data_IF_753201672531
#
_entry.id   IF_753201672531
#
_cell.length_a   1.000
_cell.length_b   1.000
_cell.length_c   1.000
_cell.angle_alpha   90.00
_cell.angle_beta   90.00
_cell.angle_gamma   90.00
#
_symmetry.space_group_name_H-M   'P 1'
#
loop_
_entity.id
_entity.type
_entity.pdbx_description
1 polymer ?
#
# COMPACT_ATOMS: atom_id res chain seq x y z
N UNK A 1 -5.73 4.98 2.46
CA UNK A 1 -5.46 5.81 3.49
C UNK A 1 -3.72 6.26 3.45
N UNK A 2 -2.96 5.06 3.83
CA UNK A 2 -1.77 5.82 4.32
C UNK A 2 -0.42 5.39 3.18
N UNK A 3 -1.51 5.27 1.76
CA UNK A 3 -0.31 5.36 0.43
C UNK A 3 0.42 3.94 0.44
N UNK A 4 0.81 3.41 -0.69
CA UNK A 4 1.91 2.68 -1.35
C UNK A 4 3.17 2.83 -0.02
N UNK A 5 3.90 1.58 -0.56
CA UNK A 5 5.19 1.87 0.31
C UNK A 5 6.51 2.36 -0.61
N UNK A 6 6.23 2.92 -1.82
CA UNK A 6 6.85 3.66 -2.34
C UNK A 6 6.88 5.27 -2.21
N UNK A 7 5.42 5.71 -0.99
CA UNK A 7 5.23 6.73 -1.37
C UNK A 7 5.52 7.04 0.52
N UNK A 8 5.74 5.90 1.66
CA UNK A 8 6.36 5.90 2.74
C UNK A 8 7.86 6.37 2.66
N UNK A 9 8.56 5.86 2.00
CA UNK A 9 10.08 6.18 1.97
C UNK A 9 10.30 7.30 1.56
N UNK A 10 10.97 8.14 2.38
CA UNK A 10 11.42 9.65 2.15
C UNK A 10 12.95 9.48 2.18
N UNK A 11 13.94 8.90 2.67
CA UNK A 11 15.44 8.44 2.38
C UNK A 11 15.80 7.40 2.40
N UNK A 12 16.83 6.54 1.78
CA UNK A 12 17.50 5.43 1.97
C UNK A 12 19.05 5.65 1.97
N UNK A 13 19.95 4.84 2.54
CA UNK A 13 21.28 4.68 2.50
C UNK A 13 21.78 3.44 1.79
N UNK A 14 22.27 3.18 0.72
CA UNK A 14 22.80 1.58 0.30
C UNK A 14 24.20 1.72 0.11
N UNK A 15 24.51 0.31 0.73
CA UNK A 15 26.03 0.48 0.26
C UNK A 15 25.73 -0.25 -1.30
N UNK A 16 26.68 -0.08 -1.98
CA UNK A 16 26.74 -0.13 -3.59
C UNK A 16 28.69 -0.84 -3.59
N UNK A 17 28.69 -1.21 -4.21
CA UNK A 17 30.38 -1.69 -5.20
C UNK A 17 31.40 -0.50 -4.90
N UNK A 18 30.54 0.93 -5.68
CA UNK A 18 30.70 1.95 -5.80
C UNK A 18 31.28 2.78 -4.29
N UNK A 19 30.75 2.67 -2.98
CA UNK A 19 30.67 3.06 -1.87
C UNK A 19 28.77 3.35 -1.57
N UNK A 20 28.98 3.97 -0.30
CA UNK A 20 27.56 4.54 0.08
C UNK A 20 27.16 5.31 -0.80
N UNK A 21 25.93 5.02 -0.86
CA UNK A 21 24.83 6.21 -1.75
C UNK A 21 23.60 6.44 -0.77
N UNK A 22 23.74 7.59 -0.60
CA UNK A 22 22.60 8.43 0.28
C UNK A 22 21.58 9.64 -0.28
N UNK A 23 20.35 9.04 -0.63
CA UNK A 23 19.38 9.42 -1.33
C UNK A 23 18.99 10.97 -0.88
N UNK A 24 18.20 11.83 -0.88
CA UNK A 24 17.41 12.96 -0.48
C UNK A 24 16.58 12.55 0.61
N UNK A 25 16.68 13.27 2.12
CA UNK A 25 15.92 12.78 2.50
C UNK A 25 15.15 14.05 3.30
N UNK A 26 14.68 14.65 2.27
CA UNK A 26 13.40 15.58 2.66
C UNK A 26 11.38 15.00 1.69
N UNK A 27 11.28 15.47 2.50
CA UNK A 27 9.71 14.81 2.33
C UNK A 27 9.22 15.78 0.56
N UNK A 28 9.61 16.39 0.50
CA UNK A 28 9.61 16.86 -0.78
C UNK A 28 10.80 18.10 -1.29
N UNK A 29 11.22 17.79 -2.55
CA UNK A 29 12.76 18.63 -3.27
C UNK A 29 11.67 19.11 -4.79
N UNK A 30 12.59 20.33 -4.66
CA UNK A 30 12.44 20.55 -6.44
C UNK A 30 14.35 20.39 -7.13
N UNK A 31 15.04 19.62 -6.31
CA UNK A 31 16.46 19.35 -7.06
C UNK A 31 16.54 18.60 -7.94
N UNK A 32 15.91 18.71 -9.05
CA UNK A 32 15.92 17.41 -9.81
C UNK A 32 15.06 16.37 -9.45
N UNK A 33 15.41 14.72 -10.09
CA UNK A 33 14.68 13.86 -10.09
C UNK A 33 15.14 13.44 -8.63
N UNK A 34 13.56 12.26 -7.89
CA UNK A 34 13.92 11.95 -6.58
C UNK A 34 14.16 10.59 -6.74
N UNK A 35 15.69 10.10 -6.09
CA UNK A 35 16.79 8.94 -6.18
C UNK A 35 15.78 7.89 -5.52
N UNK A 36 14.94 8.79 -4.47
CA UNK A 36 14.09 7.28 -3.65
C UNK A 36 13.44 6.86 -4.44
N UNK A 37 12.82 6.84 -5.70
CA UNK A 37 12.05 6.04 -6.84
C UNK A 37 13.41 5.45 -7.43
N UNK A 38 14.46 5.67 -7.35
CA UNK A 38 15.08 4.18 -8.24
C UNK A 38 15.10 3.06 -6.78
N UNK A 39 15.42 3.77 -5.75
CA UNK A 39 15.40 2.35 -4.85
C UNK A 39 14.39 1.78 -4.38
N UNK A 40 13.25 2.23 -4.49
CA UNK A 40 11.89 1.17 -4.11
C UNK A 40 11.83 0.50 -5.88
N UNK A 41 12.17 -0.33 -5.42
CA UNK A 41 11.30 -1.45 -6.38
C UNK A 41 12.70 -2.28 -7.46
N UNK A 42 13.73 -1.46 -6.68
CA UNK A 42 15.48 -2.20 -7.62
C UNK A 42 15.53 -3.41 -7.01
N UNK A 43 14.85 -3.97 -6.55
CA UNK A 43 15.07 -5.80 -6.05
C UNK A 43 16.61 -5.90 -5.77
N UNK A 44 17.31 -5.25 -5.06
CA UNK A 44 18.43 -5.32 -4.89
C UNK A 44 19.83 -5.19 -5.81
N UNK A 45 19.19 -4.78 -7.00
CA UNK A 45 19.92 -4.47 -8.49
C UNK A 45 21.19 -3.30 -8.28
N UNK A 46 20.67 -2.46 -7.38
CA UNK A 46 21.15 -0.95 -7.19
C UNK A 46 22.01 -0.68 -6.03
N UNK A 47 22.16 -2.13 -4.88
CA UNK A 47 23.10 -1.96 -3.84
C UNK A 47 21.89 -3.15 -2.37
N UNK A 48 22.57 -2.91 -0.93
CA UNK A 48 21.89 -3.26 -0.01
C UNK A 48 21.05 -1.92 0.46
N UNK A 49 19.90 -1.98 1.22
CA UNK A 49 19.87 -0.89 1.74
C UNK A 49 20.23 -0.89 3.37
N UNK A 50 21.16 -0.36 3.75
CA UNK A 50 21.76 -0.07 5.06
C UNK A 50 20.72 1.02 6.16
N UNK A 51 20.12 2.05 5.51
CA UNK A 51 19.58 2.83 6.20
C UNK A 51 18.06 3.18 5.74
N UNK A 52 17.31 3.11 6.07
CA UNK A 52 15.71 3.85 5.44
C UNK A 52 14.54 4.77 6.60
N UNK A 53 14.54 5.75 5.87
CA UNK A 53 13.29 6.98 6.46
C UNK A 53 12.52 6.78 6.12
N UNK A 54 11.50 6.16 6.76
CA UNK A 54 9.76 6.13 6.51
C UNK A 54 8.94 7.43 7.03
N UNK A 55 8.05 7.37 6.35
CA UNK A 55 6.45 8.18 7.02
C UNK A 55 5.78 7.79 7.76
N UNK A 56 5.49 7.98 9.44
CA UNK A 56 4.79 6.90 10.40
C UNK A 56 3.35 7.67 10.57
N UNK A 57 2.34 6.73 10.61
CA UNK A 57 1.02 7.75 11.16
C UNK A 57 0.74 7.19 12.60
N UNK A 58 0.14 7.98 13.35
CA UNK A 58 -0.04 7.59 14.46
C UNK A 58 -1.34 6.35 14.57
N UNK A 59 -1.28 5.52 15.50
CA UNK A 59 -2.51 4.36 15.81
C UNK A 59 -3.74 5.27 15.36
N UNK A 60 -4.50 4.60 14.79
CA UNK A 60 -6.06 4.80 14.97
C UNK A 60 -7.04 4.03 16.33
N UNK A 61 -7.27 5.16 16.91
CA UNK A 61 -8.13 4.99 17.98
C UNK A 61 -9.20 3.55 17.79
N UNK A 62 -9.99 4.17 16.26
CA UNK A 62 -11.05 3.09 16.21
C UNK A 62 -10.74 2.48 14.76
N UNK A 63 -10.77 1.20 15.08
CA UNK A 63 -10.89 0.49 13.73
C UNK A 63 -12.33 -0.17 13.45
N UNK A 64 -13.10 -0.44 12.02
CA UNK A 64 -14.22 -0.79 12.05
C UNK A 64 -14.08 -1.42 10.50
N UNK A 65 -14.68 -3.12 10.86
CA UNK A 65 -14.91 -3.64 9.13
C UNK A 65 -16.01 -3.94 9.00
N UNK A 66 -16.84 -3.87 8.02
CA UNK A 66 -17.75 -3.73 7.32
C UNK A 66 -17.91 -5.08 6.05
N UNK A 67 -18.64 -6.15 5.84
CA UNK A 67 -19.35 -6.79 5.14
C UNK A 67 -20.71 -6.73 4.06
N UNK A 68 -20.70 -6.52 3.06
CA UNK A 68 -21.77 -6.71 2.28
C UNK A 68 -21.53 -7.52 1.30
N UNK A 69 -22.85 -8.51 0.73
CA UNK A 69 -23.43 -9.43 0.00
C UNK A 69 -23.84 -8.37 -1.08
N UNK A 70 -23.14 -8.28 -2.27
CA UNK A 70 -23.81 -7.99 -3.57
C UNK A 70 -24.33 -8.73 -3.92
N UNK A 71 -25.24 -8.28 -5.13
CA UNK A 71 -26.33 -9.08 -6.01
C UNK A 71 -25.05 -9.69 -7.30
N UNK A 72 -24.28 -9.33 -7.68
CA UNK A 72 -23.31 -9.69 -8.82
C UNK A 72 -21.80 -8.95 -8.34
N UNK A 73 -20.75 -9.58 -9.12
CA UNK A 73 -19.36 -9.09 -9.40
C UNK A 73 -19.45 -7.54 -9.96
N UNK A 74 -20.28 -7.70 -10.88
CA UNK A 74 -20.30 -6.36 -11.63
C UNK A 74 -20.68 -5.03 -10.79
N UNK A 75 -21.77 -5.52 -10.14
CA UNK A 75 -22.67 -4.39 -9.33
C UNK A 75 -21.86 -3.82 -8.14
N UNK A 76 -21.29 -5.08 -7.49
CA UNK A 76 -19.87 -4.97 -6.25
C UNK A 76 -19.03 -3.86 -6.92
N UNK A 77 -18.34 -3.92 -8.41
CA UNK A 77 -17.26 -3.55 -8.85
C UNK A 77 -17.25 -1.69 -9.29
N UNK A 78 -18.62 -1.81 -9.35
CA UNK A 78 -19.80 -0.21 -9.68
C UNK A 78 -20.02 1.05 -8.49
N UNK A 79 -20.46 -0.47 -7.30
CA UNK A 79 -20.29 0.20 -6.35
C UNK A 79 -18.85 0.80 -5.51
N UNK A 80 -18.07 -0.03 -5.83
CA UNK A 80 -16.61 0.40 -5.55
C UNK A 80 -15.80 1.75 -6.28
N UNK A 81 -16.62 1.51 -7.55
CA UNK A 81 -15.95 2.71 -8.76
C UNK A 81 -16.90 4.15 -7.97
N UNK A 82 -17.66 3.82 -7.82
CA UNK A 82 -18.50 4.79 -7.17
C UNK A 82 -17.73 5.19 -5.73
N UNK A 83 -17.64 4.82 -5.03
CA UNK A 83 -17.34 5.34 -3.74
C UNK A 83 -15.39 5.77 -3.68
N UNK A 84 -14.75 5.30 -4.79
CA UNK A 84 -13.13 5.73 -4.74
C UNK A 84 -13.65 7.01 -5.86
N UNK A 85 -14.65 7.43 -6.81
CA UNK A 85 -14.99 8.60 -7.28
C UNK A 85 -14.81 9.47 -6.65
N UNK A 86 -16.24 9.16 -5.69
CA UNK A 86 -16.88 10.31 -4.51
C UNK A 86 -15.74 10.16 -3.64
N UNK A 87 -14.72 10.17 -3.49
CA UNK A 87 -13.53 10.71 -2.63
C UNK A 87 -13.62 9.94 -1.18
N UNK A 88 -15.07 9.04 -1.04
CA UNK A 88 -15.44 8.74 0.02
C UNK A 88 -13.79 7.96 1.40
N UNK A 89 -13.36 8.57 2.05
CA UNK A 89 -12.40 8.32 3.05
C UNK A 89 -12.33 6.64 3.66
N UNK A 90 -11.83 5.71 2.93
CA UNK A 90 -11.93 4.04 3.33
C UNK A 90 -10.37 3.61 3.33
N UNK A 91 -10.30 3.08 4.80
CA UNK A 91 -9.00 1.96 4.84
C UNK A 91 -8.35 1.25 3.81
N UNK A 92 -9.22 0.50 3.63
CA UNK A 92 -9.41 -0.81 2.71
C UNK A 92 -10.58 -1.08 1.65
N UNK A 93 -10.82 -1.30 0.70
CA UNK A 93 -12.31 -2.09 0.36
C UNK A 93 -11.54 -3.65 -1.02
N UNK A 94 -12.56 -4.63 -0.29
CA UNK A 94 -12.19 -5.47 -1.33
C UNK A 94 -13.36 -6.03 -1.63
N UNK A 95 -13.47 -6.45 -2.99
CA UNK A 95 -14.57 -7.11 -3.80
C UNK A 95 -14.05 -8.20 -3.70
N UNK A 96 -14.73 -9.22 -3.28
CA UNK A 96 -14.53 -11.02 -4.10
C UNK A 96 -15.25 -11.52 -4.49
N UNK A 97 -14.61 -12.09 -5.69
CA UNK A 97 -15.69 -13.16 -6.58
C UNK A 97 -16.87 -13.88 -5.72
N UNK A 98 -17.51 -14.78 -6.70
CA UNK A 98 -18.60 -15.81 -6.00
C UNK A 98 -17.85 -17.06 -5.57
N UNK A 99 -16.15 -17.47 -5.90
CA UNK A 99 -15.44 -18.41 -5.51
C UNK A 99 -14.94 -18.28 -4.38
N UNK A 100 -14.54 -17.16 -4.24
CA UNK A 100 -13.63 -16.81 -3.43
C UNK A 100 -14.98 -16.71 -1.80
N UNK A 101 -16.30 -16.04 -2.16
CA UNK A 101 -17.07 -15.66 -1.29
C UNK A 101 -17.57 -16.84 -0.93
N UNK A 102 -17.89 -18.19 -1.48
CA UNK A 102 -18.39 -19.56 -1.43
C UNK A 102 -17.27 -20.18 -0.38
N UNK A 103 -15.63 -19.71 -0.88
CA UNK A 103 -14.90 -20.16 0.33
C UNK A 103 -14.53 -19.74 2.04
N UNK A 104 -15.04 -18.30 1.86
CA UNK A 104 -15.33 -17.76 3.19
C UNK A 104 -15.90 -18.15 3.82
N UNK A 105 -17.28 -18.18 3.24
CA UNK A 105 -18.78 -18.93 3.60
C UNK A 105 -18.07 -19.90 4.44
N UNK A 106 -17.68 -21.25 3.52
CA UNK A 106 -17.34 -22.26 3.92
C UNK A 106 -16.28 -22.46 5.26
N UNK A 107 -15.12 -21.61 4.95
CA UNK A 107 -14.07 -21.45 5.90
C UNK A 107 -14.53 -20.72 7.03
N UNK A 108 -15.86 -19.89 7.60
CA UNK A 108 -16.08 -19.05 8.78
C UNK A 108 -17.30 -20.71 9.53
N UNK A 109 -17.72 -21.26 8.78
CA UNK A 109 -18.39 -22.20 8.83
C UNK A 109 -17.81 -23.59 9.80
N UNK A 110 -16.70 -23.46 9.16
CA UNK A 110 -15.94 -24.88 9.77
C UNK A 110 -15.01 -24.82 11.21
N UNK A 111 -15.26 -23.19 11.42
CA UNK A 111 -14.66 -22.90 12.47
C UNK A 111 -12.95 -22.66 13.20
N UNK A 112 -12.22 -22.34 11.90
CA UNK A 112 -10.79 -22.49 12.24
C UNK A 112 -10.58 -20.73 12.11
#
# INVERSE_FOLDING_TARGET
RYGKAEKWLVGAELATPSGLWRTEQFPASAAGPNFNHLVAGSEGTLGLITEARFRVHTVPNVKQYRTYLMPSFEAGADAIRTIVQDEVPVATMRLSDPDETHFYQAFARAGL
#
